data_IF_184907409725
#
_entry.id   IF_184907409725
#
_cell.length_a   1.000
_cell.length_b   1.000
_cell.length_c   1.000
_cell.angle_alpha   90.00
_cell.angle_beta   90.00
_cell.angle_gamma   90.00
#
_symmetry.space_group_name_H-M   'P 1'
#
loop_
_entity.id
_entity.type
_entity.pdbx_description
1 polymer ?
#
# COMPACT_ATOMS: atom_id res chain seq x y z
N UNK A 1 5.28 25.29 25.22
CA UNK A 1 4.49 26.40 24.86
C UNK A 1 4.37 25.89 23.26
N UNK A 2 3.72 24.76 23.02
CA UNK A 2 3.86 24.67 21.05
C UNK A 2 3.63 25.33 20.33
N UNK A 3 3.88 26.50 20.07
CA UNK A 3 2.85 27.83 18.52
C UNK A 3 2.40 26.64 17.53
N UNK A 4 1.16 25.94 17.81
CA UNK A 4 0.71 25.86 16.25
C UNK A 4 0.12 26.88 15.53
N UNK A 5 0.94 27.09 14.46
CA UNK A 5 0.85 27.55 13.18
C UNK A 5 -0.20 26.95 12.41
N UNK A 6 -0.77 27.63 11.25
CA UNK A 6 -2.13 27.47 10.73
C UNK A 6 -1.38 27.23 9.57
N UNK A 7 -1.38 25.99 9.21
CA UNK A 7 -0.96 25.43 7.69
C UNK A 7 -1.85 24.61 7.09
N UNK A 8 -2.20 23.98 6.35
CA UNK A 8 -2.70 22.88 4.96
C UNK A 8 -2.00 22.25 4.86
N UNK A 9 -2.01 21.15 5.35
CA UNK A 9 -1.08 19.62 5.85
C UNK A 9 -1.83 18.73 4.61
N UNK A 10 -0.92 17.98 3.66
CA UNK A 10 -1.15 16.60 2.95
C UNK A 10 -0.88 16.00 3.71
N UNK A 11 -1.01 14.77 3.51
CA UNK A 11 -0.77 13.52 4.81
C UNK A 11 0.36 12.95 3.27
N UNK A 12 2.06 12.33 3.79
CA UNK A 12 2.42 11.77 2.55
C UNK A 12 3.87 11.15 3.66
N UNK A 13 3.71 10.72 5.12
CA UNK A 13 4.45 10.40 5.46
C UNK A 13 5.22 9.19 4.81
N UNK A 14 6.48 9.10 5.21
CA UNK A 14 7.41 8.11 4.48
C UNK A 14 7.26 6.56 5.00
N UNK A 15 7.06 6.42 6.23
CA UNK A 15 6.36 4.83 6.51
C UNK A 15 4.87 4.58 6.46
N UNK A 16 4.84 4.85 5.20
CA UNK A 16 3.54 4.55 4.72
C UNK A 16 3.04 4.77 3.66
N UNK A 17 3.27 6.04 2.81
CA UNK A 17 3.27 6.26 1.33
C UNK A 17 3.83 6.44 0.39
N UNK A 18 5.32 6.21 0.78
CA UNK A 18 6.71 5.84 0.06
C UNK A 18 6.58 4.27 -0.37
N UNK A 19 6.79 4.71 -1.93
CA UNK A 19 6.36 3.13 -2.69
C UNK A 19 8.35 2.65 -2.89
N UNK A 20 8.47 3.83 -3.14
CA UNK A 20 9.92 3.30 -3.50
C UNK A 20 10.91 2.93 -2.41
N UNK A 21 10.74 2.77 -0.99
CA UNK A 21 11.66 2.03 0.32
C UNK A 21 11.58 0.74 -0.11
N UNK A 22 12.74 0.24 0.26
CA UNK A 22 13.05 -1.36 0.00
C UNK A 22 13.01 -2.22 -1.18
N UNK A 23 13.11 -1.47 -2.12
CA UNK A 23 13.70 -2.08 -3.78
C UNK A 23 14.55 -2.22 -3.41
N UNK A 24 15.81 -2.04 -3.35
CA UNK A 24 17.24 -2.29 -2.86
C UNK A 24 18.16 -0.64 -2.84
N UNK A 25 19.12 -0.76 -2.05
CA UNK A 25 20.31 0.40 -1.90
C UNK A 25 20.13 1.51 -2.57
N UNK A 26 21.11 1.92 -0.97
CA UNK A 26 21.34 3.64 -1.28
C UNK A 26 21.66 3.73 -2.87
N UNK A 27 21.01 4.99 -3.51
CA UNK A 27 21.20 5.26 -4.69
C UNK A 27 22.54 6.21 -4.98
N UNK A 28 22.99 6.74 -3.55
CA UNK A 28 23.75 7.34 -3.47
C UNK A 28 25.00 6.42 -2.54
N UNK A 29 26.64 6.36 -2.78
CA UNK A 29 27.31 5.71 -2.59
C UNK A 29 27.64 4.35 -2.87
N UNK A 30 28.88 3.76 -2.97
CA UNK A 30 28.91 2.62 -3.31
C UNK A 30 29.19 1.35 -2.86
N UNK A 31 28.09 1.17 -1.87
CA UNK A 31 27.44 0.30 -1.09
C UNK A 31 26.37 -0.34 -1.40
N UNK A 32 26.47 -1.66 -2.41
CA UNK A 32 26.05 -2.81 -3.50
C UNK A 32 25.36 -3.51 -1.88
N UNK A 33 25.45 -3.51 -0.85
CA UNK A 33 24.48 -3.89 0.77
C UNK A 33 23.90 -2.45 1.60
N UNK A 34 24.06 -1.50 0.88
CA UNK A 34 23.27 -0.58 1.54
C UNK A 34 21.76 -0.89 1.55
N UNK A 35 20.54 -0.15 2.05
CA UNK A 35 19.21 -0.13 2.50
C UNK A 35 18.53 1.24 1.68
N UNK A 36 17.48 1.46 1.50
CA UNK A 36 16.95 2.61 1.70
C UNK A 36 16.90 3.88 2.36
N UNK A 37 16.89 4.90 3.00
CA UNK A 37 16.87 5.93 3.89
C UNK A 37 15.19 5.39 4.55
N UNK A 38 14.17 4.71 4.08
CA UNK A 38 13.03 4.54 4.44
C UNK A 38 12.49 3.16 4.42
N UNK A 39 13.60 1.93 4.40
CA UNK A 39 13.50 0.94 5.25
C UNK A 39 12.55 0.53 6.09
N UNK A 40 12.29 -0.68 5.78
CA UNK A 40 11.87 -1.62 5.53
C UNK A 40 10.75 -1.20 4.20
N UNK A 41 10.68 -2.14 2.79
CA UNK A 41 9.34 -1.98 2.14
C UNK A 41 8.22 -1.90 2.68
N UNK A 42 7.32 -0.90 2.10
CA UNK A 42 6.00 -0.59 2.70
C UNK A 42 4.92 -1.85 1.86
N UNK A 43 4.48 -3.03 2.78
CA UNK A 43 3.73 -4.00 2.23
C UNK A 43 2.42 -3.28 2.06
N UNK A 44 1.84 -4.39 0.56
CA UNK A 44 -0.10 -3.76 0.40
C UNK A 44 -0.77 -3.61 2.09
N UNK A 45 -0.02 -4.44 3.17
CA UNK A 45 -1.35 -4.36 4.50
C UNK A 45 -0.82 -2.98 4.93
N UNK A 46 0.54 -2.71 5.16
CA UNK A 46 0.58 -1.23 5.65
C UNK A 46 0.59 -0.14 5.00
N UNK A 47 0.37 -0.34 3.43
CA UNK A 47 -0.10 0.88 2.52
C UNK A 47 -1.11 0.75 2.40
N UNK A 48 -2.10 -0.04 2.94
CA UNK A 48 -3.62 -0.32 3.09
C UNK A 48 -4.26 0.01 4.03
N UNK A 49 -3.22 0.11 5.26
CA UNK A 49 -3.81 0.55 6.86
C UNK A 49 -3.87 2.15 7.22
N UNK A 50 -3.31 2.96 5.80
CA UNK A 50 -3.09 4.07 6.13
C UNK A 50 -3.25 5.13 5.15
N UNK A 51 -4.78 6.35 5.61
CA UNK A 51 -5.45 6.84 4.75
C UNK A 51 -4.66 7.90 4.12
N UNK A 52 -4.92 8.02 3.11
CA UNK A 52 -4.77 9.23 1.82
C UNK A 52 -3.89 9.17 0.67
N UNK A 53 -4.48 8.72 -0.61
CA UNK A 53 -4.26 9.03 -2.09
C UNK A 53 -2.76 8.76 -2.64
N UNK A 54 -2.69 8.22 -3.96
CA UNK A 54 -2.59 8.57 -5.16
C UNK A 54 -0.66 8.56 -5.68
N UNK A 55 -0.06 7.94 -6.22
CA UNK A 55 -0.29 6.94 -7.76
C UNK A 55 0.72 7.39 -9.03
N UNK A 56 1.77 6.15 -9.21
CA UNK A 56 2.06 6.32 -10.75
C UNK A 56 2.44 4.50 -10.87
N UNK A 57 2.29 4.05 -12.33
CA UNK A 57 2.91 2.78 -12.90
C UNK A 57 3.67 2.22 -12.75
N UNK A 58 3.85 1.11 -11.89
CA UNK A 58 4.23 -0.12 -12.17
C UNK A 58 4.66 -0.66 -10.59
N UNK A 59 3.31 -1.40 -10.21
CA UNK A 59 3.53 -1.85 -8.02
C UNK A 59 2.67 -1.35 -7.45
N UNK A 60 2.30 -0.21 -7.71
CA UNK A 60 0.87 0.84 -7.08
C UNK A 60 -0.11 0.35 -6.69
N UNK A 61 -0.63 -0.73 -8.14
CA UNK A 61 -2.30 -0.76 -7.80
C UNK A 61 -1.92 -2.36 -6.94
N UNK A 62 -2.52 -2.86 -6.08
CA UNK A 62 -4.15 -2.47 -6.08
C UNK A 62 -3.75 -1.54 -5.03
N UNK A 63 -2.80 -0.98 -3.93
CA UNK A 63 -2.72 -0.47 -2.71
C UNK A 63 -3.11 1.24 -2.73
N UNK A 64 -3.16 1.43 -3.83
CA UNK A 64 -3.83 3.00 -4.27
C UNK A 64 -4.92 3.01 -4.42
N UNK A 65 -5.32 2.03 -4.63
CA UNK A 65 -7.21 2.15 -4.99
C UNK A 65 -7.89 1.91 -3.72
N UNK A 66 -6.99 0.93 -2.83
CA UNK A 66 -7.62 1.20 -1.34
C UNK A 66 -7.40 2.61 -0.26
N UNK A 67 -6.33 3.40 -0.64
CA UNK A 67 -5.94 4.81 -0.31
C UNK A 67 -6.93 5.79 -0.61
N UNK A 68 -7.83 5.40 -2.28
CA UNK A 68 -8.62 6.33 -2.31
C UNK A 68 -9.91 5.97 -1.52
N UNK A 69 -10.12 4.94 -1.67
CA UNK A 69 -11.34 4.27 -0.75
C UNK A 69 -11.44 4.69 0.80
N UNK A 70 -10.09 4.59 1.42
CA UNK A 70 -9.98 5.25 2.30
C UNK A 70 -10.03 6.96 2.56
N UNK A 71 -9.89 7.46 1.43
CA UNK A 71 -9.92 8.74 1.65
C UNK A 71 -11.56 9.21 0.97
N UNK A 72 -11.92 9.01 0.33
CA UNK A 72 -12.93 9.10 -0.62
C UNK A 72 -14.29 8.64 1.04
N UNK A 73 -14.22 7.37 1.20
CA UNK A 73 -15.27 6.85 2.15
C UNK A 73 -15.36 6.41 3.32
N UNK A 74 -13.95 7.06 4.18
CA UNK A 74 -13.37 6.68 5.50
C UNK A 74 -13.83 5.79 6.11
N UNK A 75 -13.17 4.50 5.74
CA UNK A 75 -13.26 3.24 6.82
C UNK A 75 -12.01 2.94 7.75
N UNK A 76 -13.28 2.51 8.37
CA UNK A 76 -12.25 1.89 10.10
C UNK A 76 -13.02 0.36 9.74
N UNK A 77 -12.84 -0.28 8.64
CA UNK A 77 -12.87 -1.14 8.53
C UNK A 77 -11.88 -2.47 8.73
N UNK A 78 -11.79 -3.87 8.97
CA UNK A 78 -10.76 -4.45 9.50
C UNK A 78 -10.04 -4.81 7.90
N UNK A 79 -8.88 -5.10 7.85
CA UNK A 79 -8.01 -6.01 6.67
C UNK A 79 -8.70 -7.37 5.85
N UNK A 80 -9.31 -8.19 7.37
CA UNK A 80 -9.59 -9.41 6.58
C UNK A 80 -11.05 -8.98 6.19
N UNK A 81 -11.94 -8.05 5.88
CA UNK A 81 -13.69 -8.26 5.86
C UNK A 81 -12.93 -7.30 4.29
N UNK A 82 -12.22 -6.49 4.21
CA UNK A 82 -11.99 -5.71 2.78
C UNK A 82 -10.99 -6.54 2.04
N UNK A 83 -10.31 -7.42 2.64
CA UNK A 83 -9.22 -8.20 1.93
C UNK A 83 -10.31 -9.00 0.22
N UNK A 84 -11.44 -9.42 0.46
CA UNK A 84 -12.04 -9.98 -0.56
C UNK A 84 -12.58 -9.03 -1.56
N UNK A 85 -12.68 -7.63 -1.55
CA UNK A 85 -13.13 -6.81 -2.73
C UNK A 85 -11.62 -6.16 -2.81
N UNK A 86 -10.47 -5.80 -2.13
CA UNK A 86 -9.18 -5.73 -3.04
C UNK A 86 -9.24 -6.70 -3.92
N UNK A 87 -8.77 -7.89 -3.99
CA UNK A 87 -8.81 -9.53 -4.82
C UNK A 87 -9.54 -8.88 -5.98
N UNK A 88 -10.81 -8.90 -5.89
CA UNK A 88 -11.69 -8.17 -6.98
C UNK A 88 -11.20 -6.81 -7.47
N UNK A 89 -10.78 -6.09 -7.14
CA UNK A 89 -10.45 -4.53 -7.61
C UNK A 89 -9.29 -4.95 -8.58
N UNK A 90 -8.25 -6.12 -7.84
CA UNK A 90 -6.90 -6.35 -8.33
C UNK A 90 -7.21 -7.44 -10.03
N UNK A 91 -8.05 -7.93 -9.87
CA UNK A 91 -8.73 -8.86 -11.25
C UNK A 91 -9.28 -7.95 -11.88
N UNK A 92 -10.39 -6.99 -11.66
CA UNK A 92 -10.45 -6.13 -12.68
C UNK A 92 -9.59 -4.98 -13.12
N UNK A 93 -8.42 -4.62 -12.14
CA UNK A 93 -6.86 -4.23 -12.89
C UNK A 93 -6.38 -4.71 -13.76
N UNK A 94 -6.38 -5.83 -13.94
CA UNK A 94 -5.69 -6.86 -14.48
C UNK A 94 -6.54 -6.28 -16.17
N UNK A 95 -7.61 -7.17 -15.60
CA UNK A 95 -8.90 -7.08 -16.88
C UNK A 95 -8.63 -5.61 -17.88
N UNK A 96 -8.60 -4.76 -17.12
CA UNK A 96 -8.18 -3.18 -17.88
C UNK A 96 -6.87 -3.39 -18.30
N UNK A 97 -6.02 -3.87 -18.39
CA UNK A 97 -4.51 -4.22 -19.21
C UNK A 97 -3.60 -3.32 -17.65
N UNK A 98 -4.08 -2.84 -16.95
CA UNK A 98 -3.83 -2.14 -15.89
C UNK A 98 -2.87 -3.56 -14.68
N UNK A 99 -1.26 -3.33 -15.04
CA UNK A 99 -0.55 -4.39 -14.33
C UNK A 99 -0.90 -3.90 -13.03
N UNK A 100 -1.70 -4.75 -12.05
CA UNK A 100 -1.55 -4.75 -10.49
C UNK A 100 -0.51 -5.90 -9.81
N UNK A 101 0.16 -5.61 -8.44
CA UNK A 101 1.15 -7.05 -7.92
C UNK A 101 -0.26 -7.55 -7.20
N UNK A 102 0.17 -8.87 -7.44
CA UNK A 102 -0.52 -9.68 -6.76
C UNK A 102 -0.10 -9.87 -5.00
N UNK A 103 -1.09 -9.76 -4.99
CA UNK A 103 -1.53 -9.35 -2.79
C UNK A 103 -0.88 -10.64 -2.15
N UNK A 104 -2.00 -12.03 -2.27
CA UNK A 104 -1.59 -13.29 -2.60
C UNK A 104 -1.55 -13.98 -3.03
N UNK A 105 -1.41 -15.86 -3.21
CA UNK A 105 -1.38 -16.49 -3.96
C UNK A 105 -2.82 -16.96 -4.62
N UNK A 106 -3.03 -17.50 -5.73
CA UNK A 106 -4.43 -17.53 -6.39
C UNK A 106 -5.66 -18.25 -5.37
N UNK A 107 -4.82 -19.11 -5.00
CA UNK A 107 -5.18 -20.23 -3.93
C UNK A 107 -5.64 -19.18 -2.40
N UNK A 108 -5.01 -18.10 -1.95
CA UNK A 108 -5.44 -17.58 -0.67
C UNK A 108 -6.77 -17.11 -1.75
N UNK A 109 -6.65 -16.03 -2.72
CA UNK A 109 -8.09 -14.88 -3.25
C UNK A 109 -9.10 -16.00 -3.16
N UNK A 110 -9.14 -17.30 -3.77
CA UNK A 110 -10.26 -17.98 -4.12
C UNK A 110 -10.86 -18.35 -3.05
N UNK A 111 -10.10 -18.05 -1.65
CA UNK A 111 -10.80 -19.09 -0.36
C UNK A 111 -10.52 -17.76 0.75
N UNK A 112 -11.59 -17.18 0.78
CA UNK A 112 -11.31 -16.18 1.90
C UNK A 112 -11.18 -16.98 3.16
N UNK A 113 -10.21 -15.89 4.09
CA UNK A 113 -9.62 -16.66 5.17
C UNK A 113 -8.82 -17.89 5.28
N UNK A 114 -8.68 -18.37 4.24
CA UNK A 114 -7.70 -19.52 4.50
C UNK A 114 -6.22 -18.93 4.79
N UNK A 115 -5.46 -17.89 4.28
CA UNK A 115 -4.38 -17.51 4.56
C UNK A 115 -4.35 -16.33 5.37
N UNK A 116 -5.34 -16.00 6.71
CA UNK A 116 -4.87 -15.54 7.98
C UNK A 116 -3.82 -16.02 8.90
N UNK A 117 -3.43 -15.05 9.45
CA UNK A 117 -2.07 -15.69 10.22
C UNK A 117 -3.27 -15.65 11.55
N UNK A 118 -4.13 -15.19 11.74
CA UNK A 118 -5.40 -15.04 13.27
C UNK A 118 -6.69 -15.39 13.20
N UNK A 119 -6.92 -16.17 12.16
CA UNK A 119 -8.57 -16.89 12.19
C UNK A 119 -8.52 -18.08 12.97
#
# INVERSE_FOLDING_TARGET
MSRQLRFKIIHAFSDYFYLDCGHAGQWVGDNGNGNSCCDPFNTWQKICLTDTQKGLMLGVWPCAALSVELFWSRPGGDVSNTLPQLHNVTYHFNQCGVSAIALQPEWCALRAGACDLFA
#
